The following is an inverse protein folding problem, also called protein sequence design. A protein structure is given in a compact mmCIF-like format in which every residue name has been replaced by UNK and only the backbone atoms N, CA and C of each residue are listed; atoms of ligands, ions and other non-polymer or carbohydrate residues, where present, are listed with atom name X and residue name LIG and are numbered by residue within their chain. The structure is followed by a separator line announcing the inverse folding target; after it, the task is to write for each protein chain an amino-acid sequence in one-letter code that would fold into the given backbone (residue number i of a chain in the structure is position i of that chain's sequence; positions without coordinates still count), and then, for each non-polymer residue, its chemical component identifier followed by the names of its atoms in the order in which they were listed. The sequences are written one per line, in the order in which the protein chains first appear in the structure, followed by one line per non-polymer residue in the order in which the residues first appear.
data_IF_644742756273
#
_entry.id   IF_644742756273
#
_cell.length_a   1.000
_cell.length_b   1.000
_cell.length_c   1.000
_cell.angle_alpha   90.00
_cell.angle_beta   90.00
_cell.angle_gamma   90.00
#
_symmetry.space_group_name_H-M   'P 1'
#
loop_
_entity.id
_entity.type
_entity.pdbx_description
1 polymer ?
#
# COMPACT_ATOMS: atom_id res chain seq x y z
N UNK A 1 4.65 18.65 -10.57
CA UNK A 1 5.16 18.38 -8.24
C UNK A 1 5.21 16.98 -9.10
N UNK A 2 6.24 16.32 -8.19
CA UNK A 2 7.13 14.75 -8.42
C UNK A 2 5.22 14.28 -7.71
N UNK A 3 5.21 13.05 -8.32
CA UNK A 3 4.45 11.89 -7.60
C UNK A 3 5.93 11.23 -6.66
N UNK A 4 6.16 11.51 -5.49
CA UNK A 4 6.57 11.05 -4.93
C UNK A 4 5.84 9.28 -4.61
N UNK A 5 7.16 8.19 -5.14
CA UNK A 5 6.79 6.77 -4.96
C UNK A 5 6.52 6.42 -3.24
N UNK A 6 5.35 6.33 -2.73
CA UNK A 6 5.31 6.15 -1.47
C UNK A 6 6.32 4.87 -1.54
N UNK A 7 6.96 4.06 -0.04
CA UNK A 7 7.21 2.87 0.27
C UNK A 7 6.25 2.30 0.81
N UNK A 8 6.43 1.03 0.76
CA UNK A 8 5.61 -0.23 1.58
C UNK A 8 5.68 0.44 2.72
N UNK A 9 6.51 0.19 3.22
CA UNK A 9 6.28 0.81 5.29
C UNK A 9 5.61 2.23 5.03
N UNK A 10 6.35 3.28 4.34
CA UNK A 10 5.72 4.90 4.91
C UNK A 10 3.99 4.49 4.22
N UNK A 11 3.37 3.54 3.29
CA UNK A 11 2.26 3.71 2.73
C UNK A 11 1.37 2.39 4.26
N UNK A 12 1.82 2.05 4.94
CA UNK A 12 1.62 1.23 6.08
C UNK A 12 1.94 2.49 7.54
N UNK A 13 2.45 3.37 7.57
CA UNK A 13 2.86 3.99 8.73
C UNK A 13 1.64 4.98 8.81
N UNK A 14 1.68 5.50 7.46
CA UNK A 14 0.18 6.47 7.35
C UNK A 14 -1.09 5.96 7.50
N UNK A 15 -1.20 4.85 7.26
CA UNK A 15 -2.46 3.72 7.47
C UNK A 15 -2.34 3.81 8.77
N UNK A 16 -1.68 3.17 9.85
CA UNK A 16 -1.55 2.81 11.28
C UNK A 16 -2.20 4.71 11.65
N UNK A 17 -1.61 5.53 11.35
CA UNK A 17 -2.09 6.79 11.82
C UNK A 17 -3.45 7.31 11.42
N UNK A 18 -3.52 7.18 9.94
CA UNK A 18 -5.01 7.33 9.63
C UNK A 18 -6.27 6.51 10.68
N UNK A 19 -6.00 5.48 10.94
CA UNK A 19 -6.74 4.21 11.75
C UNK A 19 -6.86 4.89 13.09
N UNK A 20 -5.56 5.41 13.51
CA UNK A 20 -5.46 5.99 15.00
C UNK A 20 -6.71 7.39 15.00
N UNK A 21 -6.47 8.21 14.29
CA UNK A 21 -7.16 9.12 13.90
C UNK A 21 -8.27 9.42 13.61
N UNK A 22 -8.92 8.04 13.61
CA UNK A 22 -10.52 7.83 12.50
C UNK A 22 -10.90 7.13 14.31
N UNK A 23 -10.23 6.44 15.05
CA UNK A 23 -10.80 6.32 16.30
C UNK A 23 -10.63 7.26 17.51
N UNK A 24 -10.52 8.14 17.25
CA UNK A 24 -10.51 9.66 17.54
C UNK A 24 -12.37 10.09 17.71
N UNK A 25 -12.95 9.87 19.06
CA UNK A 25 -13.85 10.38 19.49
C UNK A 25 -14.19 11.85 19.16
N UNK A 26 -13.74 12.39 18.78
CA UNK A 26 -14.15 13.93 18.25
C UNK A 26 -13.91 14.16 16.74
N UNK A 27 -14.18 13.18 15.65
CA UNK A 27 -13.54 12.97 14.35
C UNK A 27 -14.83 13.75 13.96
N UNK A 28 -15.14 14.85 13.07
CA UNK A 28 -16.15 14.53 12.05
C UNK A 28 -16.40 14.25 10.82
N UNK A 29 -17.87 14.18 10.43
CA UNK A 29 -18.46 13.12 9.20
C UNK A 29 -17.54 13.44 8.02
N UNK A 30 -17.56 14.50 7.65
CA UNK A 30 -16.75 15.06 6.41
C UNK A 30 -15.04 14.68 6.65
N UNK A 31 -14.39 14.79 8.00
CA UNK A 31 -13.18 14.61 7.99
C UNK A 31 -12.81 12.61 8.23
N UNK A 32 -13.85 12.11 8.40
CA UNK A 32 -13.87 11.04 8.36
C UNK A 32 -14.09 10.22 7.00
N UNK A 33 -14.81 11.02 6.51
CA UNK A 33 -15.16 10.13 4.60
C UNK A 33 -13.65 10.94 4.41
N UNK A 34 -13.13 11.80 4.28
CA UNK A 34 -11.08 12.13 3.86
C UNK A 34 -10.53 11.26 3.73
N UNK A 35 -10.57 10.40 5.44
CA UNK A 35 -9.42 9.73 6.41
C UNK A 35 -9.69 8.78 5.40
N UNK A 36 -11.02 8.04 5.36
CA UNK A 36 -11.33 6.88 4.60
C UNK A 36 -11.29 6.31 3.45
N UNK A 37 -10.86 7.62 2.08
CA UNK A 37 -10.52 7.61 1.25
C UNK A 37 -9.31 7.65 0.96
N UNK A 38 -8.59 8.25 1.83
CA UNK A 38 -7.10 7.96 1.60
C UNK A 38 -6.67 7.22 1.95
N UNK A 39 -7.26 6.29 3.14
CA UNK A 39 -6.94 4.78 3.61
C UNK A 39 -6.79 4.01 2.39
N UNK A 40 -8.13 3.94 1.66
CA UNK A 40 -8.49 3.20 0.88
C UNK A 40 -7.38 3.51 -0.21
N UNK A 41 -6.70 4.35 -0.69
CA UNK A 41 -6.12 4.63 -1.91
C UNK A 41 -4.54 4.13 -1.67
N UNK A 42 -3.95 3.64 0.04
CA UNK A 42 -3.05 3.53 0.67
C UNK A 42 -2.76 2.39 -0.07
N UNK A 43 -4.29 1.40 0.55
CA UNK A 43 -4.14 -0.26 0.13
C UNK A 43 -4.01 -0.28 -1.02
N UNK A 44 -4.91 0.55 -1.63
CA UNK A 44 -4.34 -0.14 -3.20
C UNK A 44 -3.13 -0.30 -3.58
N UNK A 45 -2.08 1.04 -3.11
CA UNK A 45 -0.55 0.69 -3.16
C UNK A 45 -0.10 -0.15 -2.89
N UNK A 46 -0.62 -0.61 -1.56
CA UNK A 46 0.04 -1.86 -1.00
C UNK A 46 -0.04 -3.22 -1.70
N UNK A 47 -1.36 -3.37 -1.75
CA UNK A 47 -1.62 -4.45 -2.87
C UNK A 47 -1.00 -4.27 -4.57
N UNK A 48 -0.94 -3.01 -4.88
CA UNK A 48 0.33 -3.13 -6.48
C UNK A 48 1.56 -3.38 -6.14
N UNK A 49 1.92 -3.08 -4.57
CA UNK A 49 3.31 -3.40 -4.42
C UNK A 49 3.94 -4.81 -4.03
N UNK A 50 2.50 -5.77 -3.24
CA UNK A 50 2.69 -6.85 -2.75
C UNK A 50 2.72 -7.87 -4.50
N UNK A 51 1.73 -7.71 -5.54
CA UNK A 51 1.78 -8.06 -6.61
C UNK A 51 2.76 -7.96 -7.25
N UNK A 52 3.23 -7.11 -7.48
CA UNK A 52 4.75 -6.86 -8.62
C UNK A 52 6.19 -7.54 -7.88
N UNK A 53 5.59 -7.22 -6.11
CA UNK A 53 6.91 -8.54 -5.50
C UNK A 53 6.41 -10.03 -5.69
N UNK A 54 5.61 -10.28 -5.98
CA UNK A 54 5.06 -11.71 -6.05
C UNK A 54 5.27 -12.40 -7.35
N UNK A 55 5.23 -11.21 -8.59
CA UNK A 55 5.18 -11.46 -9.83
C UNK A 55 6.93 -11.47 -9.52
N UNK A 56 7.57 -10.63 -9.73
CA UNK A 56 9.10 -11.05 -9.14
C UNK A 56 9.79 -11.95 -8.68
N UNK A 57 9.49 -12.49 -7.52
CA UNK A 57 9.49 -13.37 -7.07
C UNK A 57 9.47 -15.27 -7.41
N UNK A 58 8.30 -14.96 -7.97
CA UNK A 58 7.59 -16.20 -9.28
C UNK A 58 8.54 -15.94 -10.43
N UNK A 59 8.87 -14.90 -10.66
CA UNK A 59 10.43 -14.87 -11.93
C UNK A 59 11.20 -15.84 -11.53
N UNK A 60 11.73 -15.43 -10.25
CA UNK A 60 13.60 -15.55 -10.07
C UNK A 60 13.04 -16.78 -9.69
N UNK A 61 11.63 -17.76 -9.35
CA UNK A 61 12.02 -19.36 -9.15
C UNK A 61 11.08 -19.91 -10.41
N UNK A 62 10.80 -19.43 -10.94
CA UNK A 62 10.62 -20.43 -12.07
C UNK A 62 11.52 -20.91 -12.40
N UNK A 63 11.01 -22.58 -12.75
CA UNK A 63 11.86 -23.35 -13.16
C UNK A 63 12.49 -22.62 -14.83
N UNK A 64 11.79 -22.07 -15.74
CA UNK A 64 11.77 -21.81 -16.57
C UNK A 64 13.36 -21.15 -17.04
N UNK A 65 13.64 -20.05 -15.87
CA UNK A 65 14.60 -18.91 -15.62
C UNK A 65 15.89 -20.40 -15.43
N UNK A 66 15.96 -21.32 -15.07
CA UNK A 66 17.01 -21.73 -14.81
C UNK A 66 17.38 -23.25 -15.57
N UNK A 67 16.64 -23.17 -16.52
CA UNK A 67 16.95 -23.98 -18.40
C UNK A 67 17.48 -22.70 -19.29
N UNK A 68 18.63 -23.04 -18.45
CA UNK A 68 19.69 -22.40 -20.06
C UNK A 68 20.46 -24.07 -20.62
N UNK A 69 19.47 -24.17 -21.47
CA UNK A 69 20.09 -25.80 -22.54
C UNK A 69 20.06 -24.29 -23.86
#
# INVERSE_FOLDING_TARGET
MTKKNITYDEAIQELEQLVEDMENENIGIDELSMKVRRASALIETCREKLLLTEQEIHKILSPEALNEE
#
